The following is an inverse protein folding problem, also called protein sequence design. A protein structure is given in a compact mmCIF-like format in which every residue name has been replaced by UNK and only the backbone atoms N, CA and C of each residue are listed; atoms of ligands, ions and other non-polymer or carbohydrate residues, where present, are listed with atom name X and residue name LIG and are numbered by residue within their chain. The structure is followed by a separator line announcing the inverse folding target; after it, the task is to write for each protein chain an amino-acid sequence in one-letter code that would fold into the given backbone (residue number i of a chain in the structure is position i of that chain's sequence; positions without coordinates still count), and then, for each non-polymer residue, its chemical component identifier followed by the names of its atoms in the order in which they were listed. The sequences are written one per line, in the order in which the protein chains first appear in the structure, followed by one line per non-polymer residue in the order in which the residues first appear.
data_IF_945541149099
#
_entry.id   IF_945541149099
#
_cell.length_a   1.000
_cell.length_b   1.000
_cell.length_c   1.000
_cell.angle_alpha   90.00
_cell.angle_beta   90.00
_cell.angle_gamma   90.00
#
_symmetry.space_group_name_H-M   'P 1'
#
loop_
_entity.id
_entity.type
_entity.pdbx_description
1 polymer ?
#
# COMPACT_ATOMS: atom_id res chain seq x y z
N UNK A 1 -9.91 -5.77 7.09
CA UNK A 1 -9.02 -5.87 6.61
C UNK A 1 -7.48 -5.60 7.17
N UNK A 2 -6.41 -5.77 6.16
CA UNK A 2 -5.13 -6.08 6.92
C UNK A 2 -4.02 -5.19 5.55
N UNK A 3 -3.28 -4.62 5.90
CA UNK A 3 -2.11 -3.88 4.93
C UNK A 3 -0.97 -4.05 5.29
N UNK A 4 0.02 -4.56 4.59
CA UNK A 4 1.57 -4.57 4.89
C UNK A 4 1.93 -4.48 3.45
N UNK A 5 3.65 -3.99 3.58
CA UNK A 5 4.53 -3.98 2.20
C UNK A 5 4.58 -4.98 1.45
N UNK A 6 4.56 -4.74 0.23
CA UNK A 6 5.15 -6.12 -0.85
C UNK A 6 6.45 -6.16 -0.73
N UNK A 7 7.46 -7.69 -0.92
CA UNK A 7 8.56 -7.37 -1.06
C UNK A 7 9.61 -7.11 0.00
N UNK A 8 8.89 -7.29 1.42
CA UNK A 8 10.18 -6.78 2.14
C UNK A 8 10.37 -5.90 2.76
N UNK A 9 10.25 -4.57 1.96
CA UNK A 9 10.48 -2.96 1.86
C UNK A 9 9.63 -2.43 3.41
N UNK A 10 10.15 -1.62 4.20
CA UNK A 10 9.43 -0.82 5.46
C UNK A 10 9.32 0.59 5.34
N UNK A 11 9.19 0.95 4.19
CA UNK A 11 9.21 2.96 3.97
C UNK A 11 8.57 3.06 3.03
N UNK A 12 7.29 3.78 3.57
CA UNK A 12 6.29 4.42 2.65
C UNK A 12 7.29 5.96 2.05
N UNK A 13 7.33 5.81 0.80
CA UNK A 13 8.57 6.31 -0.24
C UNK A 13 7.67 5.98 -1.46
N UNK A 14 7.99 6.97 -2.58
CA UNK A 14 7.84 6.70 -4.07
C UNK A 14 7.89 5.55 -4.81
N UNK A 15 6.33 4.58 -5.27
CA UNK A 15 6.70 3.45 -6.00
C UNK A 15 6.67 2.11 -5.28
N UNK A 16 7.42 2.29 -3.93
CA UNK A 16 6.80 1.30 -3.00
C UNK A 16 5.45 0.75 -2.89
N UNK A 17 4.75 -0.49 -2.41
CA UNK A 17 3.69 -1.51 -2.84
C UNK A 17 3.22 -2.14 -1.98
N UNK A 18 2.08 -1.60 -1.31
CA UNK A 18 1.44 -2.09 -0.06
C UNK A 18 0.33 -2.68 -0.52
N UNK A 19 -0.01 -4.14 -0.34
CA UNK A 19 -0.66 -5.01 -0.25
C UNK A 19 -1.93 -4.61 1.17
N UNK A 20 -3.13 -4.49 0.74
CA UNK A 20 -3.72 -4.81 1.44
C UNK A 20 -5.38 -5.84 0.88
N UNK A 21 -5.37 -6.67 2.38
CA UNK A 21 -5.96 -7.88 2.16
C UNK A 21 -7.51 -7.82 2.89
N UNK A 22 -8.06 -7.44 2.21
CA UNK A 22 -9.67 -6.76 1.97
C UNK A 22 -10.53 -8.23 2.75
N UNK A 23 -11.00 -8.67 3.68
CA UNK A 23 -12.17 -9.25 4.05
C UNK A 23 -13.28 -8.84 3.85
N UNK A 24 -14.46 -9.56 2.87
CA UNK A 24 -16.00 -8.57 2.57
C UNK A 24 -16.96 -9.73 3.38
N UNK A 25 -17.80 -9.34 3.42
CA UNK A 25 -19.18 -9.83 3.88
C UNK A 25 -20.56 -9.73 3.42
N UNK A 26 -21.44 -10.21 2.93
CA UNK A 26 -23.16 -9.66 3.14
C UNK A 26 -22.97 -9.30 1.01
N UNK A 27 -22.28 -9.84 0.17
CA UNK A 27 -22.30 -9.53 -1.25
C UNK A 27 -23.00 -10.36 -1.45
N UNK A 28 -23.64 -10.12 -3.06
CA UNK A 28 -24.18 -11.21 -3.99
C UNK A 28 -23.41 -12.09 -4.62
N UNK A 29 -23.34 -13.21 -4.63
CA UNK A 29 -22.84 -14.55 -4.98
C UNK A 29 -23.13 -13.87 -6.89
N UNK A 30 -22.16 -14.25 -7.79
CA UNK A 30 -21.84 -14.22 -9.59
C UNK A 30 -22.54 -12.90 -9.99
N UNK A 31 -22.26 -11.51 -8.76
CA UNK A 31 -22.15 -10.09 -9.45
C UNK A 31 -20.92 -9.61 -9.27
N UNK A 32 -21.16 -8.69 -10.21
CA UNK A 32 -19.12 -7.79 -10.09
C UNK A 32 -19.21 -7.06 -9.73
N UNK A 33 -18.06 -6.63 -8.91
CA UNK A 33 -17.61 -5.66 -7.73
C UNK A 33 -16.26 -5.26 -8.66
N UNK A 34 -15.82 -3.54 -7.88
CA UNK A 34 -14.94 -3.65 -8.24
C UNK A 34 -14.14 -2.53 -6.90
N UNK A 35 -12.98 -3.16 -6.34
CA UNK A 35 -12.47 -2.69 -5.16
C UNK A 35 -11.24 -1.48 -5.71
N UNK A 36 -11.44 -0.28 -4.92
CA UNK A 36 -10.70 0.79 -5.50
C UNK A 36 -10.01 1.20 -3.66
N UNK A 37 -8.16 1.40 -3.75
CA UNK A 37 -7.85 1.72 -2.61
C UNK A 37 -7.03 2.89 -2.46
N UNK A 38 -7.37 3.91 -1.21
CA UNK A 38 -5.77 5.06 -1.20
C UNK A 38 -5.21 4.35 -0.35
N UNK A 39 -3.90 4.67 0.14
CA UNK A 39 -3.28 5.14 1.24
C UNK A 39 -2.89 6.40 1.88
N UNK A 40 -3.44 6.79 2.74
CA UNK A 40 -3.69 7.78 3.60
C UNK A 40 -2.58 8.37 4.73
N UNK A 41 -1.88 9.79 4.88
CA UNK A 41 -0.80 9.89 5.71
C UNK A 41 -1.89 9.89 7.16
N UNK A 42 -1.37 9.10 7.90
CA UNK A 42 -1.91 9.19 8.72
C UNK A 42 -1.71 10.62 9.85
N UNK A 43 -0.95 11.80 9.36
CA UNK A 43 -0.47 13.03 10.31
C UNK A 43 -1.38 13.98 10.06
N UNK A 44 -1.87 13.93 8.44
CA UNK A 44 -2.43 15.06 7.70
C UNK A 44 -3.72 14.56 6.94
N UNK A 45 -4.06 13.20 6.99
CA UNK A 45 -4.95 12.41 5.73
C UNK A 45 -4.85 12.91 4.52
N UNK A 46 -3.90 12.98 4.25
CA UNK A 46 -3.86 13.37 2.39
C UNK A 46 -3.00 12.07 2.42
N UNK A 47 -3.99 12.10 0.62
CA UNK A 47 -3.48 10.99 0.15
C UNK A 47 -2.00 10.64 -0.88
N UNK A 48 -1.46 9.74 -0.69
CA UNK A 48 0.32 9.43 -0.70
C UNK A 48 0.20 8.44 -1.38
N UNK A 49 -0.87 7.26 -1.77
CA UNK A 49 -0.77 6.68 -2.64
C UNK A 49 -2.42 6.28 -2.89
N UNK A 50 -2.25 5.21 -4.07
CA UNK A 50 -3.92 4.32 -4.58
C UNK A 50 -3.57 3.69 -5.54
N UNK A 51 -4.49 2.80 -5.68
CA UNK A 51 -4.53 1.75 -6.45
C UNK A 51 -4.54 1.96 -7.89
N UNK A 52 -4.04 1.13 -8.77
CA UNK A 52 -3.67 1.39 -9.90
C UNK A 52 -4.47 1.73 -10.91
N UNK A 53 -5.08 2.87 -11.35
CA UNK A 53 -6.36 3.15 -12.10
C UNK A 53 -6.92 2.36 -13.32
N UNK A 54 -5.70 2.20 -13.84
CA UNK A 54 -5.51 1.46 -15.40
C UNK A 54 -5.90 -0.26 -15.22
N UNK A 55 -5.33 -0.31 -14.00
CA UNK A 55 -5.74 -1.97 -13.84
C UNK A 55 -6.55 -1.97 -12.37
N UNK A 56 -7.63 -2.03 -12.70
CA UNK A 56 -8.86 -2.01 -10.85
C UNK A 56 -8.93 -3.21 -10.74
N UNK A 57 -9.13 -3.80 -9.69
CA UNK A 57 -9.50 -4.87 -8.81
C UNK A 57 -11.04 -5.50 -9.18
N UNK A 58 -11.36 -5.32 -9.99
CA UNK A 58 -12.32 -6.35 -10.51
C UNK A 58 -12.72 -7.78 -10.28
N UNK A 59 -13.44 -8.36 -9.49
CA UNK A 59 -13.68 -9.94 -8.95
C UNK A 59 -15.33 -10.05 -8.96
N UNK A 60 -15.52 -10.91 -8.75
CA UNK A 60 -17.27 -11.82 -9.09
C UNK A 60 -16.77 -12.63 -7.89
N UNK A 61 -17.40 -12.84 -6.30
CA UNK A 61 -17.72 -13.48 -5.64
C UNK A 61 -18.28 -14.72 -5.84
N UNK A 62 -17.93 -15.87 -5.26
CA UNK A 62 -18.71 -16.98 -5.41
C UNK A 62 -19.27 -17.34 -4.10
N UNK A 63 -19.36 -16.76 -3.18
CA UNK A 63 -20.08 -16.27 -1.92
C UNK A 63 -20.42 -15.48 -0.98
N UNK A 64 -20.73 -15.19 -0.34
CA UNK A 64 -21.41 -13.56 0.10
C UNK A 64 -20.09 -13.37 0.88
N UNK A 65 -19.18 -14.32 1.11
CA UNK A 65 -17.93 -13.61 1.98
C UNK A 65 -16.48 -14.16 1.61
N UNK A 66 -15.57 -13.83 2.07
CA UNK A 66 -14.20 -14.27 0.94
C UNK A 66 -13.25 -13.17 1.44
N UNK A 67 -12.10 -13.36 0.74
CA UNK A 67 -10.90 -12.27 1.12
C UNK A 67 -10.54 -11.75 -0.61
N UNK A 68 -10.43 -10.29 -0.76
CA UNK A 68 -9.17 -9.78 -2.05
C UNK A 68 -8.86 -9.33 -1.46
N UNK A 69 -7.96 -9.31 -2.88
CA UNK A 69 -6.20 -8.37 -2.18
C UNK A 69 -6.18 -7.33 -3.24
N UNK A 70 -5.82 -5.97 -2.85
CA UNK A 70 -5.57 -4.93 -3.52
C UNK A 70 -4.52 -4.00 -3.47
N UNK A 71 -3.52 -3.99 -4.73
CA UNK A 71 -2.47 -3.60 -4.50
C UNK A 71 -2.48 -1.94 -4.55
N UNK A 72 -1.89 -1.08 -3.45
CA UNK A 72 -1.61 0.32 -3.40
C UNK A 72 -0.26 0.59 -3.62
N UNK A 73 -0.02 1.88 -4.87
CA UNK A 73 1.09 2.30 -5.40
C UNK A 73 1.20 3.61 -4.58
N UNK A 74 2.52 3.81 -3.81
CA UNK A 74 2.67 4.98 -3.51
C UNK A 74 2.91 6.21 -4.16
N UNK A 75 2.61 7.37 -4.50
CA UNK A 75 2.57 8.53 -4.92
C UNK A 75 4.17 8.97 -5.55
N UNK A 76 4.84 9.34 -6.18
CA UNK A 76 5.84 9.37 -7.05
C UNK A 76 6.50 11.03 -6.59
N UNK A 77 5.69 11.95 -5.83
CA UNK A 77 5.87 13.37 -4.99
C UNK A 77 6.29 12.55 -3.27
N UNK A 78 6.17 11.78 -2.89
CA UNK A 78 6.33 10.83 -1.56
C UNK A 78 8.03 11.09 -1.27
N UNK A 79 8.25 11.62 -0.09
CA UNK A 79 10.24 11.48 -0.10
C UNK A 79 10.15 10.51 0.83
N UNK A 80 11.48 9.96 1.23
CA UNK A 80 11.57 8.90 2.26
C UNK A 80 11.90 9.86 3.24
N UNK A 81 11.55 9.00 4.12
CA UNK A 81 11.36 9.94 5.86
C UNK A 81 10.17 10.74 5.96
N UNK A 82 9.33 11.16 4.60
CA UNK A 82 8.79 12.24 4.98
C UNK A 82 7.24 11.52 5.62
N UNK A 83 7.00 10.56 5.36
CA UNK A 83 5.70 9.53 5.69
C UNK A 83 6.12 8.63 7.32
N UNK A 84 5.48 8.63 8.26
CA UNK A 84 5.67 8.16 9.56
C UNK A 84 4.89 6.48 9.01
N UNK A 85 3.52 7.18 9.19
CA UNK A 85 2.68 5.67 8.83
C UNK A 85 1.89 6.17 7.89
N UNK A 86 1.22 5.11 7.23
CA UNK A 86 0.53 5.59 6.09
C UNK A 86 -0.99 4.21 6.38
N UNK A 87 -1.98 5.13 5.76
CA UNK A 87 -3.27 4.10 6.09
C UNK A 87 -4.36 3.59 5.48
N UNK A 88 -4.66 2.29 4.84
CA UNK A 88 -5.14 2.05 3.69
C UNK A 88 -6.21 2.22 3.89
N UNK A 89 -7.29 3.16 2.99
CA UNK A 89 -8.65 3.09 2.73
C UNK A 89 -9.10 2.87 1.76
N UNK A 90 -10.41 1.84 1.78
CA UNK A 90 -11.08 0.77 0.94
C UNK A 90 -12.44 1.59 0.34
N UNK A 91 -12.60 1.30 -0.90
CA UNK A 91 -13.94 2.15 -1.61
C UNK A 91 -14.68 1.12 -2.46
N UNK A 92 -15.80 -0.02 -2.06
CA UNK A 92 -16.08 -1.25 -2.77
C UNK A 92 -17.03 -0.60 -3.42
N UNK A 93 -17.55 -0.60 -5.10
CA UNK A 93 -18.35 -0.39 -6.09
C UNK A 93 -19.20 -1.75 -6.96
N UNK A 94 -20.07 -0.90 -7.58
CA UNK A 94 -21.00 -2.25 -8.55
C UNK A 94 -21.80 -1.40 -9.29
N UNK A 95 -21.70 -1.71 -9.91
CA UNK A 95 -23.08 -1.54 -11.32
C UNK A 95 -23.68 -2.74 -11.68
N UNK A 96 -23.56 -3.86 -10.99
CA UNK A 96 -24.83 -4.53 -10.92
C UNK A 96 -25.61 -4.83 -9.85
N UNK A 97 -25.28 -4.20 -8.69
CA UNK A 97 -26.56 -4.38 -7.53
C UNK A 97 -26.19 -2.68 -7.15
N UNK A 98 -27.84 -2.28 -6.39
CA UNK A 98 -27.45 -1.57 -5.50
C UNK A 98 -27.15 -1.42 -4.39
N UNK A 99 -26.84 -0.68 -3.11
CA UNK A 99 -26.22 -0.96 -1.78
C UNK A 99 -26.89 -1.85 -0.70
N UNK A 100 -28.03 -2.37 -1.51
CA UNK A 100 -29.48 -3.27 -0.33
C UNK A 100 -28.65 -4.89 -1.04
N UNK A 101 -27.79 -4.84 -2.17
CA UNK A 101 -28.03 -6.32 -3.11
C UNK A 101 -28.96 -6.47 -3.92
N UNK A 102 -29.79 -5.01 -4.18
CA UNK A 102 -30.74 -5.78 -5.51
C UNK A 102 -30.24 -5.60 -6.82
N UNK A 103 -30.70 -5.66 -7.96
CA UNK A 103 -30.31 -5.31 -9.34
C UNK A 103 -30.44 -4.25 -9.84
N UNK A 104 -29.08 -3.13 -10.23
CA UNK A 104 -29.75 -2.32 -10.76
C UNK A 104 -30.12 -2.39 -11.82
N UNK A 105 -30.84 -1.07 -12.26
CA UNK A 105 -31.60 -0.92 -13.17
C UNK A 105 -30.99 0.52 -14.35
N UNK A 106 -30.17 1.18 -13.57
CA UNK A 106 -29.89 1.96 -14.34
C UNK A 106 -28.41 1.84 -14.61
N UNK A 107 -27.64 1.26 -14.34
CA UNK A 107 -26.42 0.90 -15.27
C UNK A 107 -25.34 1.86 -14.55
N UNK A 108 -25.57 3.08 -13.70
CA UNK A 108 -24.51 3.31 -13.14
C UNK A 108 -23.61 2.77 -12.14
N UNK A 109 -22.95 3.59 -11.63
CA UNK A 109 -21.74 3.05 -10.70
C UNK A 109 -22.67 3.29 -9.28
N UNK A 110 -22.44 2.43 -8.57
CA UNK A 110 -23.31 2.14 -7.18
C UNK A 110 -22.52 1.85 -5.75
N UNK A 111 -22.15 2.75 -5.01
CA UNK A 111 -21.01 2.62 -3.99
C UNK A 111 -22.10 1.62 -3.17
N UNK A 112 -20.89 0.29 -2.60
CA UNK A 112 -21.36 -0.63 -1.62
C UNK A 112 -21.29 -0.51 -0.29
N UNK A 113 -19.69 -0.10 0.05
CA UNK A 113 -19.00 -0.38 1.28
C UNK A 113 -17.87 0.96 0.86
N UNK A 114 -17.27 1.45 1.88
CA UNK A 114 -16.33 1.65 2.37
C UNK A 114 -15.67 1.54 3.80
N UNK A 115 -14.50 1.96 3.53
CA UNK A 115 -13.55 1.13 5.06
C UNK A 115 -12.70 2.42 5.30
N UNK A 116 -12.71 3.32 5.78
CA UNK A 116 -12.34 4.45 6.12
C UNK A 116 -12.02 5.58 7.08
N UNK A 117 -11.08 4.40 8.33
CA UNK A 117 -11.37 4.86 9.46
C UNK A 117 -9.42 5.38 9.57
N UNK A 118 -8.82 6.27 9.66
CA UNK A 118 -7.57 6.40 9.76
C UNK A 118 -6.92 6.25 11.06
N UNK A 119 -7.55 5.28 11.88
CA UNK A 119 -6.91 4.66 13.36
C UNK A 119 -7.18 3.38 13.35
N UNK A 120 -7.38 2.68 12.03
CA UNK A 120 -7.57 1.42 12.32
C UNK A 120 -5.91 0.67 11.93
N UNK A 121 -5.56 0.38 13.40
CA UNK A 121 -4.24 -0.36 13.50
C UNK A 121 -3.96 -1.33 12.52
N UNK A 122 -4.68 -2.58 11.90
CA UNK A 122 -4.56 -3.24 11.16
C UNK A 122 -4.13 -2.91 9.57
N UNK A 123 -5.13 -1.76 9.27
CA UNK A 123 -4.79 -1.31 8.01
C UNK A 123 -3.34 0.02 8.26
N UNK A 124 -3.15 0.17 9.33
CA UNK A 124 -1.84 1.03 9.11
C UNK A 124 -0.16 0.20 9.07
N UNK A 125 0.20 0.92 8.26
CA UNK A 125 2.03 0.64 7.79
C UNK A 125 2.73 1.47 8.41
N UNK A 126 4.14 1.01 9.18
CA UNK A 126 4.52 2.08 9.48
C UNK A 126 6.01 2.31 8.81
N UNK A 127 5.99 3.41 8.39
CA UNK A 127 7.32 3.65 7.86
C UNK A 127 8.82 3.72 8.43
N UNK A 128 9.20 2.69 8.57
CA UNK A 128 10.62 2.48 9.20
C UNK A 128 12.05 3.01 8.16
N UNK A 129 12.94 3.39 8.92
CA UNK A 129 13.77 3.84 7.94
C UNK A 129 14.99 2.36 6.94
N UNK A 130 14.67 2.88 5.84
CA UNK A 130 15.84 2.21 5.26
C UNK A 130 17.22 1.63 5.78
N UNK A 131 17.63 0.26 6.06
CA UNK A 131 18.70 0.06 6.66
C UNK A 131 19.40 0.18 5.20
N UNK A 132 20.26 1.66 5.24
CA UNK A 132 21.02 2.08 4.35
C UNK A 132 22.46 1.22 4.66
N UNK A 133 22.67 0.32 3.57
CA UNK A 133 24.16 -0.22 4.23
C UNK A 133 25.31 0.91 4.03
N UNK A 134 25.99 1.54 4.93
CA UNK A 134 26.80 1.74 4.94
C UNK A 134 28.36 1.25 4.96
N UNK A 135 29.24 1.01 4.00
CA UNK A 135 29.80 1.13 4.06
C UNK A 135 31.43 2.21 4.26
N UNK A 136 32.16 2.06 5.21
CA UNK A 136 33.24 2.74 5.45
C UNK A 136 34.52 1.92 5.63
N UNK A 137 35.99 2.70 4.65
CA UNK A 137 37.53 1.92 4.90
C UNK A 137 38.14 3.07 5.49
N UNK A 138 39.01 2.59 6.72
CA UNK A 138 39.80 3.03 7.00
C UNK A 138 40.88 2.58 6.49
N UNK A 139 42.35 3.50 6.12
CA UNK A 139 43.74 2.85 5.55
C UNK A 139 44.74 3.70 6.74
N UNK A 140 45.11 2.75 7.34
CA UNK A 140 46.17 3.58 7.84
C UNK A 140 47.41 3.31 7.70
N UNK A 141 48.06 4.81 7.16
CA UNK A 141 49.50 4.75 6.61
C UNK A 141 50.46 3.82 7.60
N UNK A 142 51.07 3.08 7.13
CA UNK A 142 52.10 2.54 7.93
C UNK A 142 53.21 3.13 7.58
N UNK A 143 53.66 3.58 8.41
CA UNK A 143 54.98 4.46 8.33
C UNK A 143 55.98 4.11 7.38
N UNK A 144 56.92 5.47 6.97
CA UNK A 144 58.27 4.86 5.80
C UNK A 144 59.05 3.75 6.17
N UNK A 145 59.18 3.05 5.21
CA UNK A 145 60.16 2.10 5.34
C UNK A 145 61.66 2.88 5.04
N UNK A 146 62.18 2.85 5.78
CA UNK A 146 63.84 3.25 5.90
C UNK A 146 64.42 3.05 4.49
N UNK A 147 65.18 3.49 3.59
CA UNK A 147 65.92 3.40 2.30
C UNK A 147 67.27 3.31 3.19
N UNK A 148 67.46 1.87 3.07
CA UNK A 148 68.98 0.99 3.34
C UNK A 148 70.13 2.15 2.24
N UNK A 149 70.88 3.13 2.63
CA UNK A 149 71.56 3.60 2.40
C UNK A 149 73.23 2.52 1.84
N UNK A 150 73.20 2.63 0.16
CA UNK A 150 74.43 2.13 0.08
C UNK A 150 75.56 2.62 -0.17
N UNK A 151 76.55 2.40 0.61
CA UNK A 151 78.18 2.96 0.57
C UNK A 151 78.68 3.35 -0.44
#
# INVERSE_FOLDING_TARGET
TNADFEGGLREVVAGAKIVDQVSYEGLVPGKEYVLNAELRNKADESVIGKSNPDEPVKFTPESASGDVDVKIIVNDDVKAGSVKQGVAYEYLTSTAVDASGKDSESGDENKIAEHTDINDKAQTVDSHDELTPKISTKVDQLDEHEALKKD
#
